data_IF_531535469151
#
_entry.id   IF_531535469151
#
_cell.length_a   1.000
_cell.length_b   1.000
_cell.length_c   1.000
_cell.angle_alpha   90.00
_cell.angle_beta   90.00
_cell.angle_gamma   90.00
#
_symmetry.space_group_name_H-M   'P 1'
#
loop_
_entity.id
_entity.type
_entity.pdbx_description
1 polymer ?
#
# COMPACT_ATOMS: atom_id res chain seq x y z
N UNK A 1 13.46 17.10 -26.37
CA UNK A 1 13.42 18.44 -24.76
C UNK A 1 12.31 18.05 -23.76
N UNK A 2 11.76 17.06 -23.41
CA UNK A 2 10.85 16.73 -22.77
C UNK A 2 11.06 15.90 -21.30
N UNK A 3 11.98 15.90 -21.06
CA UNK A 3 12.63 14.47 -20.21
C UNK A 3 12.96 14.87 -19.00
N UNK A 4 13.71 16.51 -19.31
CA UNK A 4 14.51 16.80 -18.03
C UNK A 4 13.65 17.57 -17.20
N UNK A 5 12.67 18.40 -17.62
CA UNK A 5 11.80 19.04 -16.96
C UNK A 5 11.18 17.90 -16.23
N UNK A 6 10.69 17.04 -16.98
CA UNK A 6 9.76 15.96 -15.96
C UNK A 6 10.58 15.25 -14.98
N UNK A 7 11.84 15.37 -15.07
CA UNK A 7 12.47 15.06 -14.25
C UNK A 7 12.99 16.01 -12.73
N UNK A 8 13.21 17.53 -13.42
CA UNK A 8 13.17 18.50 -12.05
C UNK A 8 11.63 18.42 -11.72
N UNK A 9 10.66 18.19 -11.85
CA UNK A 9 9.56 18.17 -10.87
C UNK A 9 9.37 17.17 -10.25
N UNK A 10 9.42 15.42 -10.34
CA UNK A 10 9.75 15.12 -9.81
C UNK A 10 10.61 14.98 -8.77
N UNK A 11 11.54 15.70 -8.52
CA UNK A 11 12.77 15.78 -7.68
C UNK A 11 12.54 16.89 -6.76
N UNK A 12 11.80 17.74 -7.28
CA UNK A 12 11.18 18.87 -6.95
C UNK A 12 9.76 18.42 -5.43
N UNK A 13 9.30 17.76 -6.17
CA UNK A 13 8.04 17.25 -5.72
C UNK A 13 8.81 15.88 -4.05
N UNK A 14 9.86 15.24 -4.45
CA UNK A 14 10.55 14.21 -3.57
C UNK A 14 11.29 15.54 -2.68
N UNK A 15 11.62 16.26 -2.83
CA UNK A 15 12.20 17.03 -1.98
C UNK A 15 11.36 17.68 -0.80
N UNK A 16 9.86 18.69 -1.20
CA UNK A 16 8.95 19.11 -0.90
C UNK A 16 8.20 18.34 0.34
N UNK A 17 8.36 16.85 -0.33
CA UNK A 17 7.66 15.75 0.45
C UNK A 17 8.62 15.06 1.56
N UNK A 18 9.50 15.43 1.60
CA UNK A 18 11.15 14.44 2.39
C UNK A 18 11.11 15.54 3.37
N UNK A 19 11.07 16.37 3.19
CA UNK A 19 11.49 17.71 4.41
C UNK A 19 10.27 17.24 5.80
N UNK A 20 9.09 17.58 5.15
CA UNK A 20 8.04 17.15 6.07
C UNK A 20 8.79 16.26 6.87
N UNK A 21 8.72 15.02 6.74
CA UNK A 21 9.48 13.58 6.97
C UNK A 21 10.76 13.61 8.13
N UNK A 22 11.26 14.61 7.62
CA UNK A 22 12.95 14.68 8.56
C UNK A 22 12.12 15.68 10.12
N UNK A 23 11.71 16.53 9.62
CA UNK A 23 10.92 17.14 10.91
C UNK A 23 10.32 16.28 12.06
N UNK A 24 9.34 15.00 11.48
CA UNK A 24 8.93 14.24 12.19
C UNK A 24 9.99 13.70 13.16
N UNK A 25 11.03 12.91 12.09
CA UNK A 25 11.85 12.41 12.51
C UNK A 25 12.20 13.30 14.00
N UNK A 26 12.87 13.93 13.67
CA UNK A 26 13.41 15.09 14.79
C UNK A 26 12.39 15.47 15.43
N UNK A 27 11.24 15.69 15.46
CA UNK A 27 10.70 15.73 16.53
C UNK A 27 10.09 15.03 17.56
N UNK A 28 10.14 13.76 17.12
CA UNK A 28 10.10 12.44 17.76
C UNK A 28 11.20 12.08 18.70
N UNK A 29 12.31 12.55 18.21
CA UNK A 29 13.91 12.35 18.59
C UNK A 29 14.57 13.66 19.64
N UNK A 30 14.12 14.62 19.62
CA UNK A 30 15.06 15.35 20.16
C UNK A 30 14.24 16.57 21.45
N UNK A 31 12.84 16.22 21.68
CA UNK A 31 12.17 16.86 22.24
C UNK A 31 11.74 16.46 23.98
N UNK A 32 12.23 15.21 24.33
CA UNK A 32 11.88 14.77 25.66
C UNK A 32 12.81 13.38 25.57
N UNK A 33 13.87 13.30 25.33
CA UNK A 33 14.97 12.16 25.64
C UNK A 33 16.77 12.70 25.94
N UNK A 34 17.06 13.69 27.12
CA UNK A 34 17.93 14.16 27.62
C UNK A 34 18.65 13.40 28.65
N UNK A 35 17.85 12.37 28.47
CA UNK A 35 18.18 11.53 29.39
C UNK A 35 19.50 10.35 28.35
N UNK A 36 21.13 10.40 28.98
CA UNK A 36 21.77 9.91 28.83
C UNK A 36 21.54 7.92 28.06
N UNK A 37 20.81 7.38 29.23
CA UNK A 37 20.38 6.36 29.37
C UNK A 37 19.34 6.30 28.22
N UNK A 38 19.25 6.55 27.61
CA UNK A 38 18.38 6.23 26.29
C UNK A 38 18.63 7.03 24.91
N UNK A 39 19.50 7.47 24.71
CA UNK A 39 20.58 7.68 23.47
C UNK A 39 20.88 6.45 22.61
N UNK A 40 20.83 5.27 22.68
CA UNK A 40 20.76 4.50 22.05
C UNK A 40 19.90 3.83 21.40
N UNK A 41 18.39 3.92 22.27
CA UNK A 41 17.47 3.83 21.74
C UNK A 41 16.58 4.63 20.96
N UNK A 42 16.81 6.07 20.70
CA UNK A 42 16.49 7.41 20.04
C UNK A 42 17.54 6.73 18.71
N UNK A 43 19.07 6.81 18.64
CA UNK A 43 19.61 6.80 17.38
C UNK A 43 18.74 5.46 16.41
N UNK A 44 18.34 4.17 17.67
CA UNK A 44 17.52 2.76 16.50
C UNK A 44 16.31 3.67 15.95
N UNK A 45 15.49 4.43 16.81
CA UNK A 45 14.15 5.52 16.46
C UNK A 45 14.64 6.33 15.11
N UNK A 46 15.66 6.71 15.38
CA UNK A 46 15.52 7.44 14.05
C UNK A 46 16.02 6.36 12.54
N UNK A 47 16.61 5.23 12.83
CA UNK A 47 16.56 4.69 11.61
C UNK A 47 15.18 3.70 11.03
N UNK A 48 14.34 3.39 11.97
CA UNK A 48 13.54 2.57 12.02
C UNK A 48 12.45 3.11 11.10
N UNK A 49 12.01 4.83 11.34
CA UNK A 49 10.98 4.90 10.39
C UNK A 49 11.61 5.57 8.83
N UNK A 50 13.24 6.12 9.16
CA UNK A 50 13.79 5.51 7.25
C UNK A 50 13.88 4.56 6.56
N UNK A 51 13.96 3.54 7.32
CA UNK A 51 14.03 2.36 6.48
C UNK A 51 13.15 1.97 5.82
N UNK A 52 11.64 1.80 6.95
CA UNK A 52 10.46 1.13 6.87
C UNK A 52 9.38 1.68 6.14
N UNK A 53 9.59 3.65 5.97
CA UNK A 53 8.22 4.40 5.86
C UNK A 53 9.06 4.77 4.32
N UNK A 54 10.07 5.16 4.06
CA UNK A 54 10.75 5.30 2.71
C UNK A 54 11.24 4.43 2.15
N UNK A 55 10.68 4.63 0.71
CA UNK A 55 10.90 3.96 -0.76
C UNK A 55 9.45 3.72 -1.09
N UNK A 56 8.28 4.14 -1.01
CA UNK A 56 6.74 3.75 -1.81
C UNK A 56 6.60 4.70 -2.57
N UNK A 57 5.45 4.47 -3.33
CA UNK A 57 4.61 5.49 -4.05
C UNK A 57 3.73 6.41 -3.21
N UNK A 58 4.04 6.58 -1.74
CA UNK A 58 3.42 7.71 -0.94
C UNK A 58 1.51 7.92 -1.00
N UNK A 59 1.10 7.21 -1.70
CA UNK A 59 -0.33 7.35 -2.87
C UNK A 59 -1.38 7.31 -1.55
N UNK A 60 -0.81 7.11 -0.25
CA UNK A 60 -1.83 7.14 0.94
C UNK A 60 -1.55 8.60 1.08
N UNK A 61 -0.59 9.14 1.83
CA UNK A 61 -0.34 10.48 1.89
C UNK A 61 -0.98 11.49 0.94
N UNK A 62 -0.54 11.03 -0.03
CA UNK A 62 -1.15 12.34 -1.34
C UNK A 62 -2.58 11.87 -1.20
N UNK A 63 -3.44 11.05 -1.16
CA UNK A 63 -4.57 11.24 -0.78
C UNK A 63 -5.20 11.92 0.64
N UNK A 64 -4.65 11.99 1.53
CA UNK A 64 -4.69 13.11 2.49
C UNK A 64 -4.66 14.22 2.22
N UNK A 65 -3.61 14.98 1.59
CA UNK A 65 -3.58 16.32 1.49
C UNK A 65 -4.31 16.88 0.07
N UNK A 66 -4.51 16.07 -1.11
CA UNK A 66 -5.32 16.13 -1.83
C UNK A 66 -6.78 16.00 -1.35
N UNK A 67 -7.42 15.56 -0.49
CA UNK A 67 -9.08 15.27 0.28
C UNK A 67 -8.78 16.99 0.93
N UNK A 68 -7.77 17.21 2.05
CA UNK A 68 -7.78 18.31 2.46
C UNK A 68 -8.08 19.41 1.32
N UNK A 69 -7.15 19.77 0.68
CA UNK A 69 -7.29 20.43 -0.21
C UNK A 69 -8.50 20.61 -1.06
N UNK A 70 -9.50 19.56 -1.54
CA UNK A 70 -10.99 19.56 -1.91
C UNK A 70 -11.60 19.91 -0.91
N UNK A 71 -11.76 19.93 0.76
CA UNK A 71 -12.90 20.00 1.53
C UNK A 71 -12.39 21.09 1.89
N UNK A 72 -11.78 21.91 2.12
CA UNK A 72 -11.01 22.85 2.54
C UNK A 72 -11.33 24.25 1.80
N UNK A 73 -12.02 25.23 2.17
CA UNK A 73 -11.54 26.51 1.16
C UNK A 73 -10.50 26.79 1.14
N UNK A 74 -9.86 27.86 0.10
CA UNK A 74 -9.05 28.01 -0.53
C UNK A 74 -8.37 29.18 0.53
N UNK A 75 -9.29 30.01 1.36
CA UNK A 75 -9.05 30.86 1.79
C UNK A 75 -8.34 30.70 3.33
N UNK A 76 -9.05 29.36 3.71
CA UNK A 76 -8.39 28.83 4.87
C UNK A 76 -6.98 27.80 4.79
N UNK A 77 -6.04 27.62 3.31
CA UNK A 77 -5.58 27.00 3.47
C UNK A 77 -3.96 27.52 3.48
N UNK A 78 -4.11 28.29 4.83
CA UNK A 78 -2.76 28.41 5.22
C UNK A 78 -1.53 27.62 5.64
N UNK A 79 -0.12 28.04 5.75
CA UNK A 79 0.90 27.32 5.50
C UNK A 79 0.41 26.10 6.91
N UNK A 80 0.12 26.26 8.07
CA UNK A 80 0.35 25.83 8.95
C UNK A 80 -0.91 24.96 9.13
N UNK A 81 -1.60 24.89 8.51
CA UNK A 81 -3.16 23.89 8.08
C UNK A 81 -2.48 22.47 7.06
N UNK A 82 -1.82 23.30 6.02
CA UNK A 82 -1.27 22.60 4.80
C UNK A 82 0.37 22.07 5.70
N UNK A 83 0.95 22.20 6.55
CA UNK A 83 1.35 21.82 7.27
C UNK A 83 1.28 20.44 8.31
N UNK A 84 -0.03 20.86 8.90
CA UNK A 84 -0.83 19.68 9.83
C UNK A 84 -1.00 18.36 8.67
N UNK A 85 -1.88 18.63 7.49
CA UNK A 85 -2.10 18.21 6.28
C UNK A 85 -1.14 16.99 6.10
N UNK A 86 -0.13 17.52 5.94
CA UNK A 86 1.18 16.83 5.61
C UNK A 86 1.50 15.48 6.61
N UNK A 87 1.49 16.10 7.76
CA UNK A 87 1.96 15.29 8.86
C UNK A 87 0.85 14.70 9.47
N UNK A 88 -0.20 14.41 9.29
CA UNK A 88 -1.19 13.53 8.93
C UNK A 88 -0.98 12.59 8.02
N UNK A 89 -0.72 12.81 6.86
CA UNK A 89 -0.61 12.02 5.91
C UNK A 89 0.59 11.29 6.50
N UNK A 90 1.43 11.99 6.98
CA UNK A 90 3.14 10.80 7.33
C UNK A 90 2.68 9.95 8.07
N UNK A 91 2.10 10.30 9.01
CA UNK A 91 1.16 9.12 10.22
C UNK A 91 0.37 8.36 9.52
N UNK A 92 0.03 8.53 8.46
CA UNK A 92 -0.84 7.34 7.48
C UNK A 92 0.37 6.50 7.18
N UNK A 93 1.72 6.78 6.86
CA UNK A 93 2.76 6.04 6.13
C UNK A 93 3.73 5.46 7.34
N UNK A 94 3.66 6.00 8.22
CA UNK A 94 4.49 5.56 9.58
C UNK A 94 3.12 3.88 10.06
N UNK A 95 1.75 4.39 10.23
CA UNK A 95 0.89 3.83 10.66
C UNK A 95 1.06 2.37 9.54
N UNK A 96 0.85 2.01 8.03
CA UNK A 96 1.11 1.32 7.39
C UNK A 96 2.76 0.68 7.43
N UNK A 97 3.32 1.30 7.79
CA UNK A 97 5.03 0.96 7.93
C UNK A 97 5.25 -0.13 9.31
N UNK A 98 4.51 0.19 10.15
CA UNK A 98 4.64 -0.91 10.97
C UNK A 98 3.47 -2.12 11.10
N UNK A 99 2.28 -1.78 10.37
CA UNK A 99 1.75 -2.88 9.64
C UNK A 99 2.64 -3.98 8.83
N UNK A 100 2.59 -3.38 8.08
CA UNK A 100 3.90 -3.98 7.42
C UNK A 100 5.21 -5.27 7.67
N UNK A 101 6.25 -4.39 8.69
CA UNK A 101 7.01 -4.94 9.30
C UNK A 101 6.29 -6.22 10.29
N UNK A 102 4.99 -6.23 11.33
CA UNK A 102 4.61 -7.12 11.74
C UNK A 102 4.10 -8.09 10.68
N UNK A 103 3.38 -8.04 9.59
CA UNK A 103 3.06 -8.52 8.22
C UNK A 103 3.78 -9.56 8.06
N UNK A 104 5.09 -8.64 7.57
CA UNK A 104 6.65 -9.63 7.25
C UNK A 104 6.96 -10.64 8.12
N UNK A 105 6.89 -10.33 9.82
CA UNK A 105 7.17 -11.41 10.57
C UNK A 105 5.95 -12.60 11.01
N UNK A 106 4.85 -11.68 10.82
CA UNK A 106 3.88 -13.39 11.18
C UNK A 106 3.49 -14.45 9.68
N UNK A 107 3.54 -13.61 7.98
CA UNK A 107 3.87 -14.47 7.20
C UNK A 107 4.98 -15.18 6.91
N UNK A 108 6.43 -14.77 7.83
CA UNK A 108 7.48 -15.64 7.67
C UNK A 108 8.52 -15.24 6.39
N UNK A 109 8.18 -13.69 5.64
CA UNK A 109 8.50 -13.13 4.52
C UNK A 109 9.70 -13.03 4.28
N UNK A 110 10.76 -13.82 3.24
CA UNK A 110 12.52 -13.71 3.17
C UNK A 110 12.62 -12.83 2.60
N UNK A 111 12.14 -12.03 1.68
CA UNK A 111 12.46 -11.09 0.97
C UNK A 111 13.00 -9.87 1.67
N UNK A 112 13.88 -9.91 2.14
CA UNK A 112 15.37 -8.47 2.24
C UNK A 112 16.31 -8.72 2.69
N UNK A 113 17.70 -8.67 1.84
CA UNK A 113 18.63 -7.96 1.45
C UNK A 113 18.59 -6.85 1.20
N UNK A 114 19.05 -5.72 1.22
CA UNK A 114 19.53 -4.35 0.43
C UNK A 114 18.64 -3.52 -0.18
N UNK A 115 17.35 -3.39 -0.07
CA UNK A 115 16.43 -2.34 -0.60
C UNK A 115 15.14 -2.31 0.72
N UNK A 116 14.47 -1.23 0.74
CA UNK A 116 12.89 -1.08 1.38
C UNK A 116 12.22 -1.71 0.88
N UNK A 117 11.32 -2.56 1.77
CA UNK A 117 10.35 -2.86 1.41
C UNK A 117 9.35 -2.27 0.66
N UNK A 118 9.19 -1.03 0.36
CA UNK A 118 8.33 -0.06 0.02
C UNK A 118 8.35 -0.29 -1.91
N UNK A 119 9.81 -1.12 -1.91
CA UNK A 119 9.85 -1.34 -3.69
C UNK A 119 9.89 -2.85 -4.14
N UNK A 120 10.18 -3.60 -3.22
CA UNK A 120 10.04 -4.58 -3.56
C UNK A 120 8.84 -5.74 -3.86
N UNK A 121 9.40 -6.26 -5.24
CA UNK A 121 8.61 -7.50 -6.01
C UNK A 121 8.84 -8.88 -5.08
N UNK A 122 7.91 -8.41 -3.35
CA UNK A 122 7.03 -9.48 -2.24
C UNK A 122 6.88 -10.65 -3.32
N UNK A 123 7.71 -12.36 -3.44
CA UNK A 123 7.35 -13.36 -3.95
C UNK A 123 6.03 -13.68 -3.32
N UNK A 124 4.55 -13.98 -3.99
CA UNK A 124 3.58 -14.05 -2.93
C UNK A 124 3.36 -15.44 -2.57
N UNK A 125 3.26 -15.33 -0.73
CA UNK A 125 3.26 -16.85 -0.22
C UNK A 125 2.08 -17.11 0.67
N UNK A 126 0.82 -16.54 -0.13
CA UNK A 126 -0.40 -16.66 0.16
C UNK A 126 -0.60 -18.46 -0.20
N UNK A 127 -0.28 -19.37 -0.90
CA UNK A 127 -0.54 -20.60 -1.48
C UNK A 127 0.03 -21.30 -0.15
N UNK A 128 1.36 -20.85 -0.37
CA UNK A 128 2.63 -21.58 0.75
C UNK A 128 1.99 -21.43 2.13
N UNK A 129 1.27 -20.29 2.80
CA UNK A 129 0.61 -19.94 4.15
C UNK A 129 -0.78 -20.54 3.72
N UNK A 130 -1.12 -20.91 3.29
CA UNK A 130 -2.43 -21.89 3.38
C UNK A 130 -3.88 -20.57 3.77
N UNK A 131 -3.31 -19.45 3.14
CA UNK A 131 -4.13 -18.01 3.19
C UNK A 131 -5.36 -18.32 2.48
N UNK A 132 -6.58 -17.28 3.05
CA UNK A 132 -7.89 -17.34 2.48
C UNK A 132 -8.22 -16.30 1.82
N UNK A 133 -7.13 -16.35 0.73
CA UNK A 133 -7.21 -15.13 -0.61
C UNK A 133 -7.98 -15.24 -1.51
N UNK A 134 -8.48 -14.25 -2.11
CA UNK A 134 -10.00 -14.52 -3.35
C UNK A 134 -9.74 -15.29 -3.90
N UNK A 135 -8.43 -15.51 -4.47
CA UNK A 135 -8.14 -16.72 -5.53
C UNK A 135 -8.56 -18.42 -5.21
N UNK A 136 -7.94 -18.34 -3.82
CA UNK A 136 -8.59 -19.75 -3.03
C UNK A 136 -10.45 -20.02 -2.97
N UNK A 137 -11.09 -19.08 -2.82
CA UNK A 137 -12.29 -19.11 -2.47
C UNK A 137 -13.13 -19.11 -3.96
N UNK A 138 -12.48 -18.64 -4.87
CA UNK A 138 -12.94 -18.28 -6.37
C UNK A 138 -12.63 -19.31 -6.48
N UNK A 139 -11.47 -19.79 -6.36
CA UNK A 139 -11.43 -21.28 -6.87
C UNK A 139 -12.39 -22.52 -6.46
N UNK A 140 -12.55 -22.43 -5.03
CA UNK A 140 -13.48 -23.65 -4.55
C UNK A 140 -14.95 -23.18 -4.76
N UNK A 141 -15.84 -22.16 -4.94
CA UNK A 141 -16.96 -21.52 -5.53
C UNK A 141 -17.30 -22.24 -6.88
N UNK A 142 -16.08 -22.74 -7.83
CA UNK A 142 -16.46 -22.77 -8.97
C UNK A 142 -15.81 -24.45 -9.27
N UNK A 143 -15.24 -25.05 -8.49
CA UNK A 143 -14.64 -26.20 -8.49
C UNK A 143 -15.65 -27.20 -9.01
N UNK A 144 -15.30 -28.46 -9.86
CA UNK A 144 -15.82 -29.36 -10.51
C UNK A 144 -15.35 -30.39 -9.28
N UNK A 145 -16.13 -31.94 -8.84
CA UNK A 145 -16.10 -32.45 -7.66
C UNK A 145 -14.86 -32.98 -7.79
N UNK A 146 -14.05 -32.87 -8.73
CA UNK A 146 -12.65 -34.13 -8.95
C UNK A 146 -11.49 -32.75 -8.42
N UNK A 147 -11.68 -31.41 -8.66
CA UNK A 147 -10.94 -30.45 -8.57
C UNK A 147 -10.72 -29.55 -6.97
N UNK A 148 -11.64 -29.99 -6.27
CA UNK A 148 -10.54 -29.65 -4.88
C UNK A 148 -9.68 -30.57 -4.64
N UNK A 149 -9.90 -31.62 -5.06
CA UNK A 149 -8.59 -32.91 -4.68
C UNK A 149 -6.97 -32.60 -4.88
N UNK A 150 -7.16 -31.63 -5.69
CA UNK A 150 -5.97 -30.78 -6.30
C UNK A 150 -5.63 -29.92 -5.11
N UNK A 151 -6.36 -29.40 -4.52
CA UNK A 151 -6.30 -28.48 -4.15
C UNK A 151 -5.79 -28.65 -2.58
N UNK A 152 -6.76 -29.68 -2.02
CA UNK A 152 -6.64 -30.29 -0.54
C UNK A 152 -5.46 -31.08 -0.35
N UNK A 153 -4.69 -31.74 -1.58
CA UNK A 153 -3.57 -31.98 -1.73
C UNK A 153 -2.20 -31.32 -1.83
N UNK A 154 -2.16 -29.62 -2.17
CA UNK A 154 -1.30 -29.45 -2.60
C UNK A 154 -1.71 -27.65 -1.82
N UNK A 155 -2.05 -27.24 -1.69
CA UNK A 155 -2.87 -25.93 -0.80
C UNK A 155 -2.29 -26.24 0.75
N UNK A 156 -1.18 -25.12 1.07
CA UNK A 156 -0.99 -24.77 2.37
C UNK A 156 0.84 -25.45 2.90
N UNK A 157 1.30 -25.79 1.47
CA UNK A 157 2.77 -26.48 1.09
C UNK A 157 3.57 -25.42 0.77
N UNK A 158 4.96 -25.43 1.06
CA UNK A 158 6.39 -24.91 0.78
C UNK A 158 7.01 -25.86 -0.29
N UNK A 159 6.32 -26.94 -0.51
CA UNK A 159 7.26 -27.54 -1.87
C UNK A 159 6.35 -26.65 -3.45
N UNK A 160 7.28 -26.39 -3.74
CA UNK A 160 7.11 -25.13 -5.46
C UNK A 160 6.19 -26.26 -5.96
N UNK A 161 6.70 -27.60 -6.55
CA UNK A 161 5.87 -28.02 -7.45
C UNK A 161 4.37 -28.17 -7.05
N UNK A 162 4.18 -28.12 -5.70
CA UNK A 162 2.26 -28.48 -5.05
C UNK A 162 2.26 -26.90 -5.53
N UNK A 163 3.08 -25.83 -5.08
CA UNK A 163 2.71 -24.52 -5.60
C UNK A 163 2.34 -24.33 -6.67
N UNK A 164 3.11 -24.77 -7.90
CA UNK A 164 2.97 -24.92 -9.53
C UNK A 164 1.23 -25.38 -9.42
N UNK A 165 1.58 -26.65 -8.91
CA UNK A 165 -0.18 -27.04 -9.25
C UNK A 165 -1.19 -26.54 -8.94
N UNK A 166 -0.81 -26.00 -7.63
CA UNK A 166 -2.33 -25.03 -7.10
C UNK A 166 -2.41 -23.71 -8.36
N UNK A 167 -1.42 -23.00 -8.79
CA UNK A 167 -1.27 -22.10 -9.83
C UNK A 167 -1.67 -22.65 -10.83
N UNK A 168 -1.20 -23.93 -11.84
CA UNK A 168 -1.71 -24.25 -12.67
C UNK A 168 -3.33 -24.59 -12.68
N UNK A 169 -3.81 -25.27 -11.68
CA UNK A 169 -5.45 -25.14 -11.67
C UNK A 169 -6.22 -23.82 -11.31
N UNK A 170 -5.48 -22.53 -11.17
CA UNK A 170 -5.96 -21.33 -11.01
C UNK A 170 -6.04 -20.59 -12.59
N UNK A 171 -5.02 -21.23 -13.30
CA UNK A 171 -5.10 -21.17 -14.50
C UNK A 171 -5.82 -21.92 -15.80
N UNK A 172 -6.10 -22.83 -15.52
CA UNK A 172 -7.16 -23.87 -16.24
C UNK A 172 -8.62 -23.33 -15.90
N UNK A 173 -8.93 -23.01 -14.56
CA UNK A 173 -9.80 -22.30 -14.08
C UNK A 173 -10.62 -21.08 -15.03
N UNK A 174 -9.40 -20.17 -15.62
CA UNK A 174 -9.36 -18.82 -15.98
C UNK A 174 -9.99 -18.27 -15.01
N UNK A 175 -9.33 -18.07 -13.95
CA UNK A 175 -9.37 -17.27 -12.88
C UNK A 175 -8.80 -15.80 -12.81
N UNK A 176 -7.69 -15.51 -13.75
CA UNK A 176 -7.49 -14.04 -14.44
C UNK A 176 -8.36 -13.39 -15.33
N UNK A 177 -9.64 -14.43 -16.24
CA UNK A 177 -10.49 -13.75 -16.55
C UNK A 177 -11.35 -13.25 -15.65
N UNK A 178 -12.01 -14.00 -14.75
CA UNK A 178 -12.81 -14.10 -13.34
C UNK A 178 -12.23 -12.80 -12.65
N UNK A 179 -11.15 -12.87 -12.46
CA UNK A 179 -10.78 -11.20 -11.65
C UNK A 179 -10.60 -10.13 -12.82
N UNK A 180 -10.95 -10.08 -13.98
CA UNK A 180 -10.54 -9.04 -14.31
C UNK A 180 -11.91 -8.37 -15.16
N UNK A 181 -13.01 -9.51 -14.91
CA UNK A 181 -14.22 -9.32 -14.91
C UNK A 181 -14.55 -8.68 -13.60
N UNK A 182 -14.31 -9.07 -12.27
CA UNK A 182 -14.64 -8.29 -11.17
C UNK A 182 -13.83 -6.91 -11.15
N UNK A 183 -13.14 -6.81 -11.48
CA UNK A 183 -12.44 -5.42 -11.76
C UNK A 183 -12.96 -4.65 -12.06
N UNK A 184 -13.87 -4.98 -13.08
CA UNK A 184 -14.42 -3.71 -14.13
C UNK A 184 -15.99 -3.95 -13.23
N UNK A 185 -16.49 -5.11 -12.88
CA UNK A 185 -18.14 -4.76 -12.55
C UNK A 185 -17.48 -4.09 -11.01
N UNK A 186 -16.80 -4.27 -10.43
CA UNK A 186 -16.28 -3.37 -9.12
C UNK A 186 -16.14 -2.19 -9.36
N UNK A 187 -15.47 -1.66 -10.16
CA UNK A 187 -15.17 -0.28 -10.91
C UNK A 187 -16.65 0.55 -10.84
N UNK A 188 -17.07 -0.07 -12.14
CA UNK A 188 -18.56 0.39 -12.50
C UNK A 188 -19.25 0.56 -11.17
N UNK A 189 -19.40 -0.79 -10.44
CA UNK A 189 -20.12 0.10 -9.14
C UNK A 189 -19.78 0.91 -8.07
N UNK A 190 -18.45 0.62 -8.05
CA UNK A 190 -18.02 1.98 -7.24
C UNK A 190 -18.32 3.69 -8.07
N UNK A 191 -17.93 3.52 -9.37
CA UNK A 191 -18.68 4.66 -10.12
C UNK A 191 -19.77 5.05 -10.09
N UNK A 192 -20.82 4.30 -9.68
CA UNK A 192 -22.32 4.28 -9.64
C UNK A 192 -22.76 4.79 -8.34
N UNK A 193 -21.56 4.45 -7.23
CA UNK A 193 -21.84 4.96 -5.92
C UNK A 193 -21.43 6.18 -5.67
N UNK A 194 -20.45 6.68 -6.17
CA UNK A 194 -19.59 7.97 -6.54
C UNK A 194 -20.62 9.07 -6.65
N UNK A 195 -21.52 8.46 -7.80
CA UNK A 195 -22.64 9.36 -9.15
C UNK A 195 -23.82 9.94 -7.47
N UNK A 196 -24.50 8.31 -6.98
CA UNK A 196 -25.20 8.81 -6.08
C UNK A 196 -25.25 9.06 -4.39
N UNK A 197 -23.79 9.08 -4.22
CA UNK A 197 -23.82 9.49 -2.43
C UNK A 197 -21.94 10.15 -2.62
N UNK A 198 -21.44 10.87 -3.40
CA UNK A 198 -20.71 11.64 -3.66
C UNK A 198 -21.24 12.91 -2.38
N UNK A 199 -22.12 13.86 -2.56
CA UNK A 199 -22.81 15.10 -1.79
C UNK A 199 -23.28 14.79 -0.55
N UNK A 200 -22.46 15.51 0.31
CA UNK A 200 -22.46 16.95 -0.11
C UNK A 200 -20.43 16.87 -0.65
N UNK A 201 -19.98 16.24 -0.34
CA UNK A 201 -18.52 16.30 -0.60
C UNK A 201 -18.72 16.11 -2.38
N UNK A 202 -17.29 16.53 -2.63
CA UNK A 202 -16.62 16.37 -4.43
C UNK A 202 -16.45 15.25 -4.57
N UNK A 203 -17.10 14.96 -5.99
CA UNK A 203 -17.05 13.90 -6.32
C UNK A 203 -15.35 13.53 -6.59
N UNK A 204 -14.33 14.78 -7.19
CA UNK A 204 -13.04 14.34 -7.08
C UNK A 204 -12.37 13.94 -6.27
N UNK A 205 -12.35 13.59 -5.17
CA UNK A 205 -11.88 13.24 -3.62
C UNK A 205 -11.82 11.73 -4.20
N UNK A 206 -12.85 11.05 -4.35
CA UNK A 206 -13.00 9.89 -4.95
C UNK A 206 -12.56 9.10 -5.93
N UNK A 207 -12.60 9.70 -7.16
CA UNK A 207 -12.40 9.92 -8.28
C UNK A 207 -11.06 9.43 -8.43
N UNK A 208 -9.94 10.25 -7.42
CA UNK A 208 -8.66 10.43 -7.62
C UNK A 208 -8.15 9.52 -7.19
N UNK A 209 -8.68 8.83 -6.32
CA UNK A 209 -8.70 7.60 -5.54
C UNK A 209 -8.60 6.18 -6.14
N UNK A 210 -9.66 6.50 -6.80
CA UNK A 210 -10.34 5.28 -7.81
C UNK A 210 -9.64 5.15 -8.77
N UNK A 211 -9.15 5.89 -9.46
CA UNK A 211 -8.24 6.27 -10.73
C UNK A 211 -7.03 5.46 -10.30
N UNK A 212 -6.15 5.58 -8.90
CA UNK A 212 -5.35 5.30 -8.61
C UNK A 212 -5.16 3.67 -8.37
N UNK A 213 -6.00 3.02 -7.98
CA UNK A 213 -6.41 1.57 -7.84
C UNK A 213 -6.55 0.97 -8.81
N UNK A 214 -7.56 1.26 -9.46
CA UNK A 214 -8.25 0.61 -10.96
C UNK A 214 -7.38 0.13 -11.90
N UNK A 215 -7.43 -1.26 -12.34
CA UNK A 215 -6.00 -1.29 -13.51
C UNK A 215 -4.61 -1.13 -12.92
N UNK A 216 -4.04 -0.72 -11.53
CA UNK A 216 -3.05 -0.61 -11.31
C UNK A 216 -2.15 -1.95 -11.54
N UNK A 217 -0.90 -1.92 -12.00
CA UNK A 217 0.23 -2.28 -12.68
C UNK A 217 1.12 -1.47 -11.60
N UNK A 218 2.12 -2.92 -11.23
CA UNK A 218 3.02 -2.80 -10.12
C UNK A 218 4.00 -1.47 -10.79
#
# INVERSE_FOLDING_TARGET
MNGDQKSDIYAQEEQDFIQPFSQIVKALTEDEMGHPETGDAIARLKEVPEYNAIGGKYSRRLTVVATFQELVDLGKQDADSLQRALTVGWCVELLRAFFLVSDDIMDSSITRPGQSCCVTGKVGTDIQDSECSWLVVQCLQRATPEQPQILWDNYGQKDAKKVAQVRALYQEMNLPAVFSKYEEDSYSHLMSLIEQCAAPLTPNIFLGLANKIYRRKK
#
